data_IF_797764269933
#
_entry.id   IF_797764269933
#
_cell.length_a   1.000
_cell.length_b   1.000
_cell.length_c   1.000
_cell.angle_alpha   90.00
_cell.angle_beta   90.00
_cell.angle_gamma   90.00
#
_symmetry.space_group_name_H-M   'P 1'
#
loop_
_entity.id
_entity.type
_entity.pdbx_description
1 polymer ?
#
# COMPACT_ATOMS: atom_id res chain seq x y z
N UNK A 1 -13.42 14.76 -5.97
CA UNK A 1 -11.89 15.22 -6.12
C UNK A 1 -11.97 16.17 -4.88
N UNK A 2 -10.62 16.28 -4.24
CA UNK A 2 -10.66 17.09 -3.23
C UNK A 2 -9.32 17.91 -3.67
N UNK A 3 -9.57 19.35 -3.21
CA UNK A 3 -8.68 20.48 -3.81
C UNK A 3 -7.58 20.40 -2.21
N UNK A 4 -6.59 20.32 -2.15
CA UNK A 4 -6.00 20.89 -1.05
C UNK A 4 -6.10 22.53 -0.50
N UNK A 5 -5.80 23.15 0.56
CA UNK A 5 -5.73 24.08 0.71
C UNK A 5 -5.03 25.25 -0.38
N UNK A 6 -3.60 24.22 -1.08
CA UNK A 6 -2.82 25.08 -1.75
C UNK A 6 -3.29 24.74 -3.56
N UNK A 7 -4.68 24.19 -3.18
CA UNK A 7 -4.93 24.13 -4.78
C UNK A 7 -4.99 22.63 -5.26
N UNK A 8 -3.67 21.48 -5.26
CA UNK A 8 -3.44 20.72 -5.81
C UNK A 8 -4.63 19.54 -5.60
N UNK A 9 -4.93 18.78 -6.84
CA UNK A 9 -6.42 17.87 -7.17
C UNK A 9 -5.36 16.66 -7.02
N UNK A 10 -6.34 16.00 -5.79
CA UNK A 10 -5.96 14.84 -5.22
C UNK A 10 -6.98 13.70 -4.92
N UNK A 11 -6.77 12.33 -5.48
CA UNK A 11 -7.54 11.54 -4.88
C UNK A 11 -7.12 10.07 -4.16
N UNK A 12 -7.91 10.02 -2.70
CA UNK A 12 -7.73 8.67 -2.01
C UNK A 12 -7.93 7.78 -2.22
N UNK A 13 -7.28 6.58 -2.39
CA UNK A 13 -7.68 4.90 -3.26
C UNK A 13 -6.66 4.18 -1.81
N UNK A 14 -7.28 2.95 -1.95
CA UNK A 14 -7.51 1.84 -1.01
C UNK A 14 -7.06 0.17 -1.82
N UNK A 15 -5.99 -0.37 -1.45
CA UNK A 15 -6.05 -1.82 -1.25
C UNK A 15 -5.79 -2.99 -0.58
N UNK A 16 -7.05 -3.82 -0.44
CA UNK A 16 -7.93 -3.90 -1.58
C UNK A 16 -9.26 -3.11 -1.71
N UNK A 17 -9.87 -2.79 -2.67
CA UNK A 17 -10.55 -2.12 -3.27
C UNK A 17 -11.94 -3.40 -2.91
N UNK A 18 -12.49 -2.95 -1.62
CA UNK A 18 -13.77 -3.97 -1.06
C UNK A 18 -14.76 -3.58 -1.82
N UNK A 19 -14.35 -2.45 -2.64
CA UNK A 19 -16.35 -2.13 -4.01
C UNK A 19 -16.39 -3.03 -4.81
N UNK A 20 -15.18 -3.51 -5.32
CA UNK A 20 -15.37 -4.19 -6.59
C UNK A 20 -15.44 -5.49 -6.44
N UNK A 21 -15.83 -6.46 -7.43
CA UNK A 21 -16.09 -8.13 -7.61
C UNK A 21 -15.16 -8.56 -7.10
N UNK A 22 -13.98 -8.88 -7.33
CA UNK A 22 -12.99 -8.94 -6.34
C UNK A 22 -12.62 -8.90 -5.04
N UNK A 23 -12.78 -7.65 -5.32
CA UNK A 23 -12.70 -6.64 -3.53
C UNK A 23 -13.53 -7.60 -2.50
N UNK A 24 -14.80 -7.81 -3.32
CA UNK A 24 -15.71 -9.05 -1.98
C UNK A 24 -15.60 -10.06 -1.70
N UNK A 25 -14.61 -10.62 -2.78
CA UNK A 25 -14.04 -12.07 -2.80
C UNK A 25 -12.44 -12.14 -1.83
N UNK A 26 -11.71 -10.87 -1.59
CA UNK A 26 -10.88 -10.60 -1.14
C UNK A 26 -11.57 -10.38 0.38
N UNK A 27 -12.45 -9.51 0.74
CA UNK A 27 -12.94 -9.07 1.87
C UNK A 27 -13.77 -10.57 2.71
N UNK A 28 -14.10 -11.36 1.49
CA UNK A 28 -14.74 -12.78 1.95
C UNK A 28 -13.45 -13.39 2.85
N UNK A 29 -12.18 -13.38 2.20
CA UNK A 29 -10.96 -14.14 2.56
C UNK A 29 -10.42 -13.73 3.80
N UNK A 30 -10.81 -12.30 4.01
CA UNK A 30 -9.86 -11.36 5.39
C UNK A 30 -10.86 -11.63 6.40
N UNK A 31 -12.00 -11.83 6.17
CA UNK A 31 -13.15 -11.75 7.02
C UNK A 31 -13.23 -13.60 7.47
N UNK A 32 -12.54 -14.15 7.13
CA UNK A 32 -12.41 -16.16 7.16
C UNK A 32 -13.73 -16.93 6.83
N UNK A 33 -14.76 -16.05 6.24
CA UNK A 33 -15.68 -16.82 5.22
C UNK A 33 -15.79 -17.53 4.56
N UNK A 34 -14.40 -17.54 3.39
CA UNK A 34 -14.22 -18.21 2.51
C UNK A 34 -12.51 -18.27 2.72
N UNK A 35 -11.89 -19.26 1.90
CA UNK A 35 -10.58 -19.88 2.02
C UNK A 35 -10.29 -20.01 0.81
N UNK A 36 -8.44 -19.71 0.78
CA UNK A 36 -8.53 -19.89 -0.70
C UNK A 36 -7.02 -20.56 -0.78
N UNK A 37 -6.05 -20.37 -1.38
CA UNK A 37 -4.62 -21.18 -1.08
C UNK A 37 -4.30 -19.43 -1.08
N UNK A 38 -2.73 -19.86 -0.70
CA UNK A 38 -1.96 -18.38 -0.56
C UNK A 38 -1.72 -17.57 -1.86
N UNK A 39 -2.01 -19.06 -2.94
CA UNK A 39 -1.18 -18.19 -4.26
C UNK A 39 -2.63 -17.72 -4.81
N UNK A 40 -3.48 -18.26 -4.97
CA UNK A 40 -5.20 -18.07 -4.98
C UNK A 40 -5.42 -16.57 -4.62
N UNK A 41 -5.26 -16.38 -3.23
CA UNK A 41 -5.60 -14.74 -2.81
C UNK A 41 -4.26 -13.77 -3.03
N UNK A 42 -3.09 -14.37 -3.22
CA UNK A 42 -1.98 -13.44 -3.61
C UNK A 42 -2.28 -12.74 -5.31
N UNK A 43 -3.03 -13.68 -6.14
CA UNK A 43 -3.23 -13.27 -7.35
C UNK A 43 -4.57 -12.81 -7.90
N UNK A 44 -5.45 -12.95 -5.83
CA UNK A 44 -6.72 -11.94 -6.36
C UNK A 44 -6.28 -10.32 -6.03
N UNK A 45 -5.72 -10.47 -4.70
CA UNK A 45 -5.33 -8.83 -4.22
C UNK A 45 -4.53 -8.00 -5.68
N UNK A 46 -3.56 -9.13 -6.22
CA UNK A 46 -2.85 -8.12 -7.33
C UNK A 46 -3.70 -8.28 -8.84
N UNK A 47 -4.95 -8.91 -8.91
CA UNK A 47 -5.77 -8.46 -10.33
C UNK A 47 -6.87 -7.11 -9.46
N UNK A 48 -7.00 -6.73 -8.48
CA UNK A 48 -7.64 -6.06 -7.73
C UNK A 48 -6.71 -4.59 -7.91
N UNK A 49 -5.95 -4.63 -7.54
CA UNK A 49 -4.67 -3.65 -8.28
C UNK A 49 -4.54 -2.97 -10.03
N UNK A 50 -4.83 -4.23 -10.64
CA UNK A 50 -4.28 -4.23 -12.16
C UNK A 50 -6.15 -3.51 -12.56
N UNK A 51 -6.84 -3.94 -12.20
CA UNK A 51 -8.31 -3.40 -12.93
C UNK A 51 -8.64 -2.04 -12.59
N UNK A 52 -7.41 -1.25 -11.57
CA UNK A 52 -7.45 0.33 -11.01
C UNK A 52 -6.87 0.83 -11.79
N UNK A 53 -5.74 -0.05 -12.53
CA UNK A 53 -4.35 0.85 -13.64
C UNK A 53 -5.28 1.60 -14.71
N UNK A 54 -5.98 1.69 -15.21
CA UNK A 54 -6.31 2.25 -16.66
C UNK A 54 -6.75 3.53 -15.81
N UNK A 55 -7.60 3.26 -14.79
CA UNK A 55 -8.18 5.17 -13.77
C UNK A 55 -6.70 5.41 -12.81
N UNK A 56 -6.37 4.73 -12.36
CA UNK A 56 -4.72 5.74 -12.30
C UNK A 56 -3.76 6.34 -13.24
N UNK A 57 -4.16 5.63 -13.93
CA UNK A 57 -3.00 6.23 -14.95
C UNK A 57 -3.27 7.39 -15.81
N UNK A 58 -4.73 7.31 -15.17
CA UNK A 58 -5.89 8.68 -16.35
C UNK A 58 -5.70 9.57 -14.83
N UNK A 59 -5.78 9.61 -13.78
CA UNK A 59 -5.66 10.32 -13.00
C UNK A 59 -4.53 11.16 -13.22
N UNK A 60 -3.20 10.50 -12.83
CA UNK A 60 -2.08 10.75 -12.99
C UNK A 60 -1.87 11.85 -14.11
N UNK A 61 -2.38 11.26 -15.58
CA UNK A 61 -2.00 12.04 -16.77
C UNK A 61 -2.67 13.11 -16.68
N UNK A 62 -3.75 13.09 -15.28
CA UNK A 62 -4.77 14.51 -15.80
C UNK A 62 -4.28 15.73 -14.35
N UNK A 63 -2.86 15.64 -14.05
CA UNK A 63 -2.49 16.42 -13.32
C UNK A 63 -3.01 15.96 -11.59
N UNK A 64 -3.80 14.67 -11.59
CA UNK A 64 -4.09 14.52 -10.05
C UNK A 64 -3.44 13.84 -9.60
N UNK A 65 -2.88 14.27 -8.04
CA UNK A 65 -2.28 13.07 -7.06
C UNK A 65 -3.08 11.83 -6.74
N UNK A 66 -2.48 11.09 -6.76
CA UNK A 66 -2.71 9.88 -5.52
C UNK A 66 -2.48 9.32 -4.91
N UNK A 67 -3.07 9.66 -3.45
CA UNK A 67 -2.72 8.92 -2.18
C UNK A 67 -3.43 7.78 -1.99
N UNK A 68 -2.26 6.87 -1.65
CA UNK A 68 -2.86 5.28 -1.73
C UNK A 68 -2.24 4.29 -0.57
N UNK A 69 -3.78 3.96 0.40
CA UNK A 69 -3.48 3.40 1.34
C UNK A 69 -3.12 1.89 1.22
N UNK A 70 -1.98 1.16 1.18
CA UNK A 70 -1.32 0.02 0.66
C UNK A 70 -1.43 -0.31 -1.06
N UNK A 71 -0.24 -0.92 -1.16
CA UNK A 71 0.10 -1.22 -2.47
C UNK A 71 0.32 -2.73 -2.75
N UNK A 72 1.15 -3.10 -4.15
CA UNK A 72 1.75 -3.68 -4.27
C UNK A 72 2.68 -4.40 -3.28
N UNK A 73 3.80 -3.63 -2.79
CA UNK A 73 4.40 -3.62 -1.59
C UNK A 73 3.59 -4.71 -0.61
N UNK A 74 2.46 -4.40 -0.35
CA UNK A 74 1.26 -4.91 1.01
C UNK A 74 1.41 -6.97 0.45
N UNK A 75 0.91 -6.49 -1.17
CA UNK A 75 0.71 -7.93 -1.84
C UNK A 75 1.68 -8.12 -1.84
N UNK A 76 3.24 -8.56 -2.10
CA UNK A 76 4.42 -9.59 -1.92
C UNK A 76 4.85 -9.87 -0.66
N UNK A 77 4.89 -8.42 0.50
CA UNK A 77 5.42 -9.00 2.00
C UNK A 77 4.63 -9.49 2.59
N UNK A 78 3.54 -9.56 2.28
CA UNK A 78 2.08 -11.09 3.36
C UNK A 78 2.72 -12.14 2.60
N UNK A 79 2.29 -11.95 1.35
CA UNK A 79 2.41 -13.27 0.41
C UNK A 79 3.87 -14.29 1.27
N UNK A 80 4.79 -13.16 0.45
CA UNK A 80 6.18 -14.01 1.07
C UNK A 80 6.51 -14.39 2.36
N UNK A 81 5.90 -13.64 3.25
CA UNK A 81 5.93 -14.14 4.90
C UNK A 81 5.54 -15.01 5.05
N UNK A 82 4.32 -15.56 4.51
CA UNK A 82 3.47 -17.04 4.44
C UNK A 82 4.29 -17.69 4.12
N UNK A 83 5.28 -17.44 2.91
CA UNK A 83 6.58 -18.63 2.73
C UNK A 83 6.54 -18.81 1.03
N UNK A 84 5.65 -17.83 0.23
CA UNK A 84 5.64 -17.68 -1.12
C UNK A 84 7.09 -16.98 -1.14
N UNK A 85 7.47 -17.69 -2.47
CA UNK A 85 8.61 -17.15 -2.96
C UNK A 85 8.27 -15.38 -3.48
N UNK A 86 9.48 -14.79 -2.88
CA UNK A 86 9.40 -13.09 -3.04
C UNK A 86 9.20 -13.01 -4.59
N UNK A 87 10.47 -13.41 -5.93
CA UNK A 87 10.09 -13.10 -6.83
C UNK A 87 9.18 -13.41 -8.01
N UNK A 88 8.57 -14.81 -7.21
CA UNK A 88 7.02 -15.44 -7.72
C UNK A 88 5.79 -13.91 -7.43
N UNK A 89 5.72 -13.54 -5.83
CA UNK A 89 4.80 -12.64 -5.93
C UNK A 89 5.05 -11.41 -6.24
N UNK A 90 6.16 -10.93 -6.73
CA UNK A 90 6.56 -9.40 -7.58
C UNK A 90 6.45 -9.55 -8.97
N UNK A 91 6.68 -10.94 -9.34
CA UNK A 91 6.46 -11.22 -10.98
C UNK A 91 4.59 -10.37 -11.45
N UNK A 92 3.12 -11.11 -10.85
CA UNK A 92 2.29 -10.55 -11.34
C UNK A 92 2.02 -8.92 -10.95
N UNK A 93 3.11 -8.34 -10.18
CA UNK A 93 2.91 -7.29 -10.26
C UNK A 93 3.55 -6.35 -10.89
N UNK A 94 4.26 -6.41 -11.84
CA UNK A 94 5.08 -6.03 -12.28
C UNK A 94 4.83 -5.14 -13.99
N UNK A 95 4.95 -3.89 -13.94
CA UNK A 95 4.60 -2.97 -14.87
C UNK A 95 3.36 -2.21 -13.98
N UNK A 96 2.70 -2.45 -12.75
CA UNK A 96 2.11 -1.50 -12.26
C UNK A 96 2.58 -0.04 -12.42
N UNK A 97 1.77 0.95 -11.91
CA UNK A 97 2.18 2.72 -11.88
C UNK A 97 2.89 2.26 -10.86
N UNK A 98 4.51 2.81 -11.16
CA UNK A 98 6.20 2.97 -10.13
C UNK A 98 5.48 4.09 -8.94
N UNK A 99 5.29 3.88 -7.56
CA UNK A 99 4.95 5.14 -6.62
C UNK A 99 6.41 6.03 -7.13
N UNK A 100 6.27 7.24 -6.85
CA UNK A 100 6.73 8.40 -6.64
C UNK A 100 7.68 8.40 -5.26
N UNK A 101 6.85 8.36 -4.26
CA UNK A 101 6.90 8.13 -2.83
C UNK A 101 6.49 6.94 -1.71
N UNK A 102 6.73 6.12 -1.14
CA UNK A 102 6.53 5.11 -0.64
C UNK A 102 7.06 5.76 1.08
N UNK A 103 6.19 6.06 1.53
CA UNK A 103 5.81 5.81 3.18
C UNK A 103 5.39 4.94 4.01
N UNK A 104 6.64 3.77 4.38
CA UNK A 104 6.38 3.22 5.19
C UNK A 104 6.77 3.66 6.59
N UNK A 105 5.26 3.61 7.43
CA UNK A 105 4.79 3.88 9.22
C UNK A 105 4.92 2.75 9.82
N UNK A 106 5.99 2.80 10.82
CA UNK A 106 6.38 1.99 11.42
C UNK A 106 6.16 2.28 12.92
N UNK A 107 5.40 0.97 13.43
CA UNK A 107 5.24 1.48 15.00
C UNK A 107 5.73 0.22 16.18
N UNK A 108 6.00 0.82 17.62
CA UNK A 108 6.17 -0.22 18.41
C UNK A 108 5.44 -1.14 18.71
N UNK A 109 5.79 -2.44 18.95
CA UNK A 109 4.54 -3.20 19.48
C UNK A 109 4.07 -3.05 20.54
N UNK A 110 4.34 -2.06 21.55
CA UNK A 110 2.97 -1.69 21.87
C UNK A 110 2.17 -0.26 22.04
N UNK A 111 2.78 0.26 20.73
CA UNK A 111 1.98 1.00 20.52
C UNK A 111 0.69 0.78 19.60
N UNK A 112 1.07 -0.54 18.31
CA UNK A 112 0.36 -0.99 18.01
C UNK A 112 -0.75 -2.03 18.65
N UNK A 113 -0.53 -2.49 19.98
CA UNK A 113 -1.42 -3.23 20.83
C UNK A 113 -2.13 -2.40 21.65
N UNK A 114 -2.23 -1.31 21.84
CA UNK A 114 -2.84 -0.16 21.98
C UNK A 114 -3.95 0.70 20.87
N UNK A 115 -3.63 0.09 19.70
CA UNK A 115 -4.77 0.55 18.64
C UNK A 115 -5.49 -0.61 18.37
N UNK A 116 -7.03 -0.05 19.22
CA UNK A 116 -7.77 -0.76 18.97
C UNK A 116 -8.25 -1.92 17.44
N UNK A 117 -9.02 -2.96 17.48
CA UNK A 117 -9.59 -3.35 16.23
C UNK A 117 -8.37 -4.49 15.51
N UNK A 118 -7.19 -4.87 16.60
CA UNK A 118 -6.23 -5.83 16.32
C UNK A 118 -6.41 -7.27 16.53
N UNK A 119 -6.61 -7.90 15.58
CA UNK A 119 -7.21 -9.83 15.88
C UNK A 119 -8.31 -9.70 15.41
N UNK A 120 -8.90 -8.90 14.53
CA UNK A 120 -10.20 -9.43 14.05
C UNK A 120 -10.17 -9.85 12.15
N UNK A 121 -9.17 -9.10 11.58
CA UNK A 121 -8.89 -9.94 10.15
C UNK A 121 -7.66 -11.32 10.39
N UNK A 122 -7.82 -12.01 9.57
CA UNK A 122 -6.90 -12.71 9.24
C UNK A 122 -5.61 -12.69 9.14
N UNK A 123 -5.07 -11.55 9.25
CA UNK A 123 -3.05 -11.19 8.95
C UNK A 123 -2.94 -10.80 10.20
N UNK A 124 -4.08 -9.91 11.22
CA UNK A 124 -3.97 -9.58 12.46
C UNK A 124 -3.27 -10.15 13.69
N UNK A 125 -1.80 -11.13 13.59
CA UNK A 125 -1.46 -11.91 14.01
C UNK A 125 0.22 -11.72 14.35
N UNK A 126 0.57 -11.39 15.96
CA UNK A 126 1.80 -10.24 16.10
C UNK A 126 3.02 -11.54 15.22
N UNK A 127 3.13 -12.69 15.44
CA UNK A 127 4.12 -13.51 14.42
C UNK A 127 4.09 -12.99 13.15
N UNK A 128 3.14 -13.14 12.31
CA UNK A 128 3.33 -12.79 10.89
C UNK A 128 3.43 -11.13 10.79
N UNK A 129 2.99 -10.49 11.69
CA UNK A 129 3.35 -8.87 11.61
C UNK A 129 4.88 -8.42 11.45
N UNK A 130 5.62 -9.70 12.33
CA UNK A 130 7.05 -9.55 12.68
C UNK A 130 7.77 -9.93 11.07
N UNK A 131 6.93 -10.64 10.78
CA UNK A 131 7.35 -11.27 9.67
C UNK A 131 7.74 -10.77 8.11
N UNK A 132 6.05 -10.13 8.21
CA UNK A 132 6.02 -8.85 7.42
C UNK A 132 7.16 -7.54 7.07
N UNK A 133 7.04 -7.28 8.15
CA UNK A 133 8.24 -5.94 8.65
C UNK A 133 9.35 -6.54 8.03
N UNK A 134 10.04 -7.91 8.06
CA UNK A 134 11.10 -8.72 7.33
C UNK A 134 11.21 -8.09 6.19
N UNK A 135 10.35 -8.60 5.85
CA UNK A 135 10.17 -8.51 4.28
C UNK A 135 9.69 -6.88 3.41
N UNK A 136 9.22 -6.16 4.05
CA UNK A 136 9.22 -4.63 4.14
C UNK A 136 10.57 -4.33 3.80
N UNK A 137 11.60 -4.57 4.91
CA UNK A 137 12.88 -4.06 4.49
C UNK A 137 13.86 -4.68 3.91
N UNK A 138 13.26 -6.27 3.26
CA UNK A 138 13.97 -6.88 2.02
C UNK A 138 13.78 -5.48 1.04
N UNK A 139 11.76 -5.09 0.32
CA UNK A 139 11.38 -4.59 -0.51
C UNK A 139 11.73 -3.01 -0.58
N UNK A 140 12.48 -2.43 0.38
CA UNK A 140 12.58 -0.87 0.26
C UNK A 140 14.03 -0.24 -0.06
N UNK A 141 13.41 0.42 -1.27
CA UNK A 141 13.99 1.11 -1.74
C UNK A 141 14.48 2.69 -1.68
N UNK A 142 15.64 2.74 -0.75
CA UNK A 142 16.32 3.91 -0.55
C UNK A 142 15.79 5.48 -1.06
N UNK A 143 15.62 5.41 -2.45
CA UNK A 143 15.96 6.31 -3.42
C UNK A 143 14.03 6.77 -3.37
N UNK A 144 13.19 6.37 -2.66
CA UNK A 144 12.13 6.76 -2.79
C UNK A 144 11.04 6.48 -2.19
N UNK A 145 11.56 5.73 -0.88
CA UNK A 145 10.86 5.03 0.40
C UNK A 145 11.93 5.74 1.68
N UNK A 146 10.90 6.34 2.31
CA UNK A 146 10.94 6.97 3.28
C UNK A 146 10.23 5.99 4.84
N UNK A 147 10.99 6.12 5.92
CA UNK A 147 10.15 5.10 6.93
C UNK A 147 10.21 6.34 7.89
N UNK A 148 8.87 6.16 8.46
CA UNK A 148 8.61 7.46 9.24
C UNK A 148 8.00 6.37 10.65
N UNK A 149 8.22 7.08 11.48
CA UNK A 149 7.60 6.74 13.09
C UNK A 149 6.37 7.24 13.36
N UNK A 150 5.16 6.58 13.19
CA UNK A 150 4.17 6.95 13.07
C UNK A 150 3.83 6.89 14.65
N UNK A 151 4.37 6.50 15.95
CA UNK A 151 4.30 6.39 17.06
C UNK A 151 4.48 8.38 17.67
N UNK A 152 3.94 9.25 16.83
CA UNK A 152 3.41 10.43 16.93
C UNK A 152 2.16 10.88 17.53
N UNK A 153 1.90 11.92 18.03
CA UNK A 153 0.13 12.38 18.17
C UNK A 153 0.31 12.34 16.31
N UNK A 154 -1.31 12.75 16.11
CA UNK A 154 -1.91 12.79 14.64
C UNK A 154 -1.39 13.58 13.88
N UNK A 155 -2.00 15.07 14.70
CA UNK A 155 -1.52 16.14 14.27
C UNK A 155 -0.34 16.15 13.38
N UNK A 156 1.09 15.96 14.33
CA UNK A 156 2.32 15.98 14.29
C UNK A 156 2.88 14.70 13.05
N UNK A 157 2.43 13.97 13.29
CA UNK A 157 2.68 12.89 11.77
C UNK A 157 2.26 13.50 10.83
N UNK A 158 0.66 13.71 10.58
CA UNK A 158 -0.07 14.51 9.24
C UNK A 158 0.96 15.53 8.64
N UNK A 159 1.12 16.43 9.99
CA UNK A 159 2.14 17.90 9.28
C UNK A 159 3.64 17.24 8.93
N UNK A 160 4.35 16.33 9.13
CA UNK A 160 5.43 15.66 8.22
C UNK A 160 5.03 14.65 7.26
N UNK A 161 4.48 13.89 7.22
CA UNK A 161 3.55 13.30 5.99
C UNK A 161 3.28 14.27 4.66
N UNK A 162 2.62 15.21 5.11
CA UNK A 162 2.34 16.45 4.43
C UNK A 162 3.38 17.34 3.39
N UNK A 163 4.48 17.41 4.68
CA UNK A 163 5.35 17.81 3.85
C UNK A 163 6.47 16.71 2.90
N UNK A 164 6.75 15.58 3.36
CA UNK A 164 7.29 15.01 2.46
C UNK A 164 6.56 14.87 1.29
N UNK A 165 5.01 14.49 1.18
CA UNK A 165 4.01 14.07 -0.14
C UNK A 165 3.99 15.46 -1.22
N UNK A 166 4.34 16.81 -0.39
CA UNK A 166 4.73 18.22 -1.45
C UNK A 166 5.73 17.87 -2.13
N UNK A 167 7.27 17.73 -1.36
CA UNK A 167 8.46 17.64 -1.68
C UNK A 167 8.31 16.78 -3.10
N UNK A 168 7.51 15.18 -1.98
CA UNK A 168 7.57 14.60 -3.81
C UNK A 168 6.92 14.65 -4.59
N UNK A 169 6.10 15.54 -4.59
CA UNK A 169 5.41 16.22 -5.77
C UNK A 169 5.68 17.21 -6.94
N UNK A 170 6.77 17.96 -6.26
CA UNK A 170 7.34 19.18 -6.96
C UNK A 170 8.48 18.39 -7.56
N UNK A 171 8.93 17.36 -7.08
CA UNK A 171 10.19 16.88 -7.44
C UNK A 171 9.76 15.55 -8.75
N UNK A 172 8.77 15.01 -8.91
CA UNK A 172 8.10 14.05 -9.92
C UNK A 172 7.67 14.94 -10.88
N UNK A 173 6.94 16.26 -10.71
CA UNK A 173 6.12 17.13 -11.52
C UNK A 173 6.45 16.85 -13.32
N UNK A 174 7.84 16.89 -13.87
CA UNK A 174 8.36 16.85 -14.62
C UNK A 174 8.83 15.15 -15.31
N UNK A 175 8.61 14.36 -14.53
CA UNK A 175 9.03 12.89 -14.89
C UNK A 175 8.10 12.35 -15.24
N UNK A 176 8.37 11.53 -16.36
CA UNK A 176 7.54 10.51 -16.59
C UNK A 176 6.79 9.25 -15.50
N UNK A 177 5.37 8.96 -15.75
CA UNK A 177 5.13 7.55 -14.98
C UNK A 177 6.16 6.50 -15.27
N UNK A 178 6.56 6.35 -13.76
CA UNK A 178 7.36 4.92 -14.02
C UNK A 178 6.30 3.54 -13.62
N UNK A 179 7.24 2.65 -14.07
CA UNK A 179 6.40 0.84 -14.13
C UNK A 179 7.26 0.37 -12.71
N UNK A 180 6.44 -0.11 -11.92
CA UNK A 180 6.94 -1.19 -10.88
C UNK A 180 7.81 -2.79 -11.67
N UNK A 181 9.03 -2.35 -11.07
CA UNK A 181 9.92 -3.76 -11.21
C UNK A 181 10.28 -4.08 -13.33
#
# INVERSE_FOLDING_TARGET
MQKDRAGHKAKFMNFPDRSTQFGALINSYLTSKDNFTDEAIHLLFTLNRWEAKNEMERLLRSGVTLIVDRYSYSGVAFSAAKGLNMDWCKAPETGLPKPDLVLLLTLTAEAMAKRGGFGQERYEVPELQKKVMEKFHTLKDDSYWKVVDADKKEDALSLELCEMVLDSMESCSDKPLGKLW
#
